data_IF_844002851198
#
_entry.id   IF_844002851198
#
_cell.length_a   1.000
_cell.length_b   1.000
_cell.length_c   1.000
_cell.angle_alpha   90.00
_cell.angle_beta   90.00
_cell.angle_gamma   90.00
#
_symmetry.space_group_name_H-M   'P 1'
#
loop_
_entity.id
_entity.type
_entity.pdbx_description
1 polymer ?
2 water ?
#
# COMPACT_ATOMS: atom_id res chain seq x y z
N UNK A 1 -10.78 11.03 16.80
CA UNK A 1 -9.57 10.69 17.56
C UNK A 1 -8.45 11.66 17.17
N UNK A 2 -7.53 11.91 18.09
CA UNK A 2 -6.45 12.89 17.90
C UNK A 2 -5.28 12.14 17.32
N UNK A 3 -5.22 10.84 17.45
CA UNK A 3 -4.19 10.03 16.78
C UNK A 3 -4.49 9.96 15.29
N UNK A 4 -5.75 9.85 14.86
CA UNK A 4 -6.12 9.90 13.45
C UNK A 4 -5.68 11.19 12.82
N UNK A 5 -6.04 12.31 13.45
CA UNK A 5 -5.75 13.61 12.83
C UNK A 5 -4.27 13.90 12.88
N UNK A 6 -3.62 13.51 13.99
CA UNK A 6 -2.16 13.60 14.07
C UNK A 6 -1.50 12.82 12.95
N UNK A 7 -2.01 11.62 12.67
CA UNK A 7 -1.35 10.80 11.65
C UNK A 7 -1.55 11.41 10.27
N UNK A 8 -2.79 11.80 9.95
CA UNK A 8 -3.06 12.38 8.64
C UNK A 8 -2.24 13.65 8.42
N UNK A 9 -2.11 14.48 9.46
CA UNK A 9 -1.54 15.81 9.29
C UNK A 9 -0.05 15.85 9.54
N UNK A 10 0.51 14.84 10.22
CA UNK A 10 1.96 14.78 10.41
C UNK A 10 2.63 13.59 9.75
N UNK A 11 1.87 12.58 9.34
CA UNK A 11 2.43 11.31 8.92
C UNK A 11 2.62 10.34 10.08
N UNK A 12 2.99 9.10 9.74
CA UNK A 12 3.31 8.10 10.76
C UNK A 12 4.25 7.08 10.15
N UNK A 13 4.87 6.26 11.01
CA UNK A 13 5.90 5.35 10.56
C UNK A 13 6.05 4.24 11.59
N UNK A 14 6.68 3.17 11.17
CA UNK A 14 7.14 2.13 12.09
C UNK A 14 8.52 1.73 11.61
N UNK A 15 9.39 1.35 12.54
CA UNK A 15 10.67 0.75 12.22
C UNK A 15 10.52 -0.76 12.28
N UNK A 16 10.95 -1.44 11.25
CA UNK A 16 10.89 -2.88 11.30
C UNK A 16 12.25 -3.44 11.59
N UNK A 17 12.35 -4.68 12.07
CA UNK A 17 13.60 -5.24 12.48
C UNK A 17 14.35 -5.95 11.33
N UNK A 18 15.60 -6.27 11.63
CA UNK A 18 16.47 -6.98 10.71
C UNK A 18 16.49 -8.45 11.11
N UNK A 19 16.40 -9.32 10.12
CA UNK A 19 16.38 -10.75 10.36
C UNK A 19 17.57 -11.33 9.61
N UNK A 20 18.58 -11.79 10.37
CA UNK A 20 19.78 -12.31 9.73
C UNK A 20 19.42 -13.39 8.73
N UNK A 21 18.43 -14.20 9.05
CA UNK A 21 18.15 -15.44 8.33
C UNK A 21 16.97 -15.23 7.41
N UNK A 22 17.21 -15.36 6.13
CA UNK A 22 16.19 -15.25 5.13
C UNK A 22 15.28 -16.45 5.26
N UNK A 23 13.97 -16.27 5.26
CA UNK A 23 13.08 -17.41 5.23
C UNK A 23 13.30 -18.21 3.96
N UNK A 24 12.73 -19.42 3.96
CA UNK A 24 12.77 -20.30 2.81
C UNK A 24 12.01 -19.66 1.66
N UNK A 25 12.67 -19.50 0.53
CA UNK A 25 12.08 -18.88 -0.63
C UNK A 25 11.40 -19.93 -1.50
N UNK A 26 10.36 -19.51 -2.20
CA UNK A 26 9.63 -20.37 -3.10
C UNK A 26 8.76 -19.46 -3.96
N UNK A 27 9.42 -18.57 -4.69
CA UNK A 27 8.77 -17.72 -5.67
C UNK A 27 7.90 -18.52 -6.61
N UNK A 28 6.70 -18.01 -6.88
CA UNK A 28 5.69 -18.58 -7.76
C UNK A 28 4.99 -17.41 -8.43
N UNK A 29 4.90 -17.37 -9.76
CA UNK A 29 4.33 -16.21 -10.44
C UNK A 29 2.95 -16.53 -10.99
N UNK A 30 2.01 -15.61 -10.81
CA UNK A 30 0.69 -15.76 -11.39
C UNK A 30 -0.44 -15.29 -10.49
N UNK A 31 -0.35 -15.66 -9.20
CA UNK A 31 -1.43 -15.43 -8.24
C UNK A 31 -0.79 -15.06 -6.90
N UNK A 32 -1.40 -14.12 -6.24
CA UNK A 32 -0.81 -13.71 -4.98
C UNK A 32 -1.36 -14.49 -3.79
N UNK A 33 -0.67 -14.49 -2.65
CA UNK A 33 -1.21 -15.19 -1.49
C UNK A 33 -2.50 -14.52 -1.04
N UNK A 34 -3.38 -15.32 -0.45
CA UNK A 34 -4.71 -14.82 -0.11
C UNK A 34 -4.63 -13.97 1.15
N UNK A 35 -5.41 -12.89 1.28
CA UNK A 35 -5.55 -12.29 2.61
C UNK A 35 -6.18 -13.28 3.60
N UNK A 36 -5.85 -13.12 4.87
CA UNK A 36 -6.22 -14.08 5.89
C UNK A 36 -6.21 -13.33 7.21
N UNK A 37 -6.93 -13.89 8.19
CA UNK A 37 -7.04 -13.25 9.49
C UNK A 37 -5.75 -13.43 10.26
N UNK A 38 -5.07 -14.55 10.01
CA UNK A 38 -3.72 -14.74 10.57
C UNK A 38 -2.78 -13.60 10.15
N UNK A 39 -2.98 -13.03 8.97
CA UNK A 39 -2.16 -11.91 8.54
C UNK A 39 -2.82 -10.58 8.82
N UNK A 40 -3.75 -10.55 9.79
CA UNK A 40 -4.24 -9.27 10.26
C UNK A 40 -5.37 -8.68 9.44
N UNK A 41 -5.92 -9.42 8.50
CA UNK A 41 -7.09 -8.97 7.75
C UNK A 41 -8.28 -8.69 8.68
N UNK A 42 -8.83 -7.49 8.55
CA UNK A 42 -9.94 -7.03 9.37
C UNK A 42 -10.96 -6.37 8.44
N UNK A 43 -11.97 -7.13 8.07
CA UNK A 43 -12.86 -6.65 7.03
C UNK A 43 -13.69 -5.46 7.48
N UNK A 44 -14.00 -5.36 8.75
CA UNK A 44 -14.75 -4.19 9.19
C UNK A 44 -13.91 -2.93 9.17
N UNK A 45 -12.62 -3.02 9.45
CA UNK A 45 -11.78 -1.83 9.44
C UNK A 45 -11.21 -1.58 8.05
N UNK A 46 -10.75 -2.61 7.37
CA UNK A 46 -10.00 -2.41 6.15
C UNK A 46 -10.87 -2.33 4.92
N UNK A 47 -12.08 -2.87 4.96
CA UNK A 47 -12.78 -3.19 3.73
C UNK A 47 -14.20 -2.63 3.66
N UNK A 48 -14.84 -2.42 4.80
CA UNK A 48 -16.28 -2.23 4.70
C UNK A 48 -16.63 -0.85 4.15
N UNK A 49 -15.92 0.19 4.54
CA UNK A 49 -16.15 1.47 3.89
C UNK A 49 -15.71 1.45 2.43
N UNK A 50 -14.71 0.64 2.08
CA UNK A 50 -14.34 0.54 0.67
C UNK A 50 -15.48 -0.08 -0.14
N UNK A 51 -16.20 -1.02 0.46
CA UNK A 51 -17.31 -1.65 -0.23
C UNK A 51 -18.46 -0.66 -0.43
N UNK A 52 -18.71 0.18 0.57
CA UNK A 52 -19.70 1.24 0.43
C UNK A 52 -19.36 2.17 -0.74
N UNK A 53 -18.08 2.59 -0.86
CA UNK A 53 -17.75 3.56 -1.89
C UNK A 53 -17.64 2.94 -3.30
N UNK A 54 -17.15 1.70 -3.41
CA UNK A 54 -17.36 0.89 -4.61
C UNK A 54 -18.77 0.97 -5.16
N UNK A 55 -19.77 0.80 -4.28
CA UNK A 55 -21.14 0.64 -4.71
C UNK A 55 -21.75 1.95 -5.18
N UNK A 56 -21.06 3.07 -4.98
CA UNK A 56 -21.54 4.32 -5.53
C UNK A 56 -21.21 4.40 -7.01
N UNK A 57 -21.94 5.23 -7.76
CA UNK A 57 -21.54 5.51 -9.15
C UNK A 57 -20.20 6.26 -9.18
N UNK A 58 -19.33 5.84 -10.12
CA UNK A 58 -18.02 6.50 -10.24
C UNK A 58 -18.15 7.97 -10.63
N UNK A 59 -19.14 8.35 -11.44
CA UNK A 59 -19.41 9.79 -11.66
C UNK A 59 -19.59 10.54 -10.35
N UNK A 60 -20.28 9.94 -9.39
CA UNK A 60 -20.48 10.62 -8.13
C UNK A 60 -19.23 10.61 -7.25
N UNK A 61 -18.53 9.47 -7.18
CA UNK A 61 -17.26 9.46 -6.46
C UNK A 61 -16.34 10.54 -7.00
N UNK A 62 -16.25 10.62 -8.34
CA UNK A 62 -15.40 11.63 -8.96
C UNK A 62 -15.76 13.02 -8.46
N UNK A 63 -17.06 13.32 -8.40
CA UNK A 63 -17.49 14.66 -8.00
C UNK A 63 -17.17 14.94 -6.55
N UNK A 64 -17.49 14.01 -5.66
CA UNK A 64 -17.30 14.29 -4.25
C UNK A 64 -15.85 14.19 -3.83
N UNK A 65 -14.96 13.68 -4.68
CA UNK A 65 -13.54 13.69 -4.32
C UNK A 65 -12.72 14.66 -5.15
N UNK A 66 -13.36 15.46 -6.00
CA UNK A 66 -12.60 16.37 -6.87
C UNK A 66 -11.65 17.28 -6.09
N UNK A 67 -12.12 17.89 -5.01
CA UNK A 67 -11.36 18.95 -4.37
C UNK A 67 -10.34 18.44 -3.37
N UNK A 68 -10.34 17.14 -3.09
CA UNK A 68 -9.45 16.57 -2.09
C UNK A 68 -8.46 15.58 -2.69
N UNK A 69 -8.65 15.14 -3.93
CA UNK A 69 -7.59 14.41 -4.63
C UNK A 69 -6.52 15.43 -4.98
N UNK A 70 -5.39 15.32 -4.34
CA UNK A 70 -4.24 16.14 -4.70
C UNK A 70 -3.28 15.34 -5.55
N UNK A 71 -2.44 16.00 -6.35
CA UNK A 71 -1.27 15.30 -6.91
C UNK A 71 -0.48 14.68 -5.76
N UNK A 72 -0.21 13.35 -5.84
CA UNK A 72 0.57 12.68 -4.78
C UNK A 72 2.02 13.07 -5.03
N UNK A 73 2.62 13.71 -4.05
CA UNK A 73 4.02 14.10 -4.18
C UNK A 73 4.91 13.53 -3.07
N UNK A 74 4.58 12.41 -2.46
CA UNK A 74 5.35 11.91 -1.29
C UNK A 74 6.77 11.43 -1.67
N UNK A 75 6.96 10.73 -2.78
CA UNK A 75 8.27 10.18 -3.17
C UNK A 75 9.24 11.32 -3.49
N UNK A 76 8.77 12.39 -4.12
CA UNK A 76 9.60 13.57 -4.49
C UNK A 76 10.17 14.18 -3.21
N UNK A 77 9.31 14.34 -2.23
CA UNK A 77 9.78 14.88 -0.94
C UNK A 77 10.73 13.90 -0.27
N UNK A 78 10.50 12.60 -0.34
CA UNK A 78 11.36 11.59 0.32
C UNK A 78 12.73 11.79 -0.31
N UNK A 79 12.80 11.87 -1.62
CA UNK A 79 14.07 12.13 -2.34
C UNK A 79 14.71 13.35 -1.71
N UNK A 80 14.01 14.46 -1.65
CA UNK A 80 14.61 15.71 -1.15
C UNK A 80 15.17 15.52 0.25
N UNK A 81 14.39 15.01 1.18
CA UNK A 81 14.77 14.88 2.61
C UNK A 81 16.03 14.02 2.70
N UNK A 82 16.15 13.01 1.86
CA UNK A 82 17.33 12.12 1.83
C UNK A 82 18.35 12.63 0.81
N UNK A 83 18.33 13.92 0.48
CA UNK A 83 19.27 14.55 -0.47
C UNK A 83 19.70 13.49 -1.47
N UNK A 84 18.78 13.02 -2.27
CA UNK A 84 19.07 12.02 -3.33
C UNK A 84 19.17 12.81 -4.62
N UNK A 85 20.04 12.41 -5.55
CA UNK A 85 20.26 13.05 -6.85
C UNK A 85 20.93 12.07 -7.79
N UNK A 97 23.08 7.23 -3.47
CA UNK A 97 21.89 7.38 -4.35
C UNK A 97 20.82 6.42 -3.85
N UNK A 98 19.95 5.94 -4.74
CA UNK A 98 18.81 5.10 -4.37
C UNK A 98 18.20 4.44 -5.58
N UNK A 99 17.77 3.21 -5.40
CA UNK A 99 17.00 2.47 -6.43
C UNK A 99 15.54 2.73 -6.02
N UNK A 100 14.59 2.77 -6.95
CA UNK A 100 13.18 3.09 -6.63
C UNK A 100 12.20 2.26 -7.44
N UNK A 101 11.01 2.03 -6.88
CA UNK A 101 9.88 1.40 -7.57
C UNK A 101 8.65 2.12 -7.05
N UNK A 102 7.65 2.34 -7.89
CA UNK A 102 6.37 2.98 -7.52
C UNK A 102 5.26 2.10 -8.08
N UNK A 103 4.55 1.39 -7.23
CA UNK A 103 3.47 0.50 -7.62
C UNK A 103 2.14 1.22 -7.36
N UNK A 104 2.19 2.47 -6.93
CA UNK A 104 1.01 3.30 -6.65
C UNK A 104 0.20 3.59 -7.89
N UNK A 105 -1.03 4.03 -7.70
CA UNK A 105 -1.88 4.51 -8.80
C UNK A 105 -1.97 6.02 -8.70
N UNK A 106 -0.87 6.66 -9.07
CA UNK A 106 -0.72 8.10 -8.85
C UNK A 106 -1.91 8.84 -9.42
N UNK A 107 -2.55 9.66 -8.58
CA UNK A 107 -3.69 10.52 -8.89
C UNK A 107 -4.91 9.77 -9.43
N UNK A 108 -5.05 8.47 -9.15
CA UNK A 108 -6.22 7.72 -9.57
C UNK A 108 -6.92 7.17 -8.33
N UNK A 109 -8.21 7.00 -8.42
CA UNK A 109 -9.00 6.45 -7.33
C UNK A 109 -9.78 5.20 -7.74
N UNK A 110 -10.32 5.19 -8.97
CA UNK A 110 -11.09 4.06 -9.49
C UNK A 110 -10.53 3.65 -10.83
N UNK A 111 -10.83 2.41 -11.21
CA UNK A 111 -10.19 1.73 -12.33
C UNK A 111 -10.97 1.89 -13.64
N UNK A 112 -12.29 1.92 -13.55
CA UNK A 112 -13.16 2.11 -14.71
C UNK A 112 -14.45 2.77 -14.28
N UNK A 113 -15.04 3.51 -15.21
CA UNK A 113 -16.35 4.10 -14.99
C UNK A 113 -17.37 2.99 -14.77
N UNK A 114 -18.24 3.18 -13.78
CA UNK A 114 -19.22 2.18 -13.45
C UNK A 114 -20.41 2.84 -12.80
N UNK A 115 -21.59 2.32 -13.11
CA UNK A 115 -22.81 2.83 -12.50
C UNK A 115 -22.93 2.36 -11.06
N UNK A 116 -23.90 2.92 -10.35
CA UNK A 116 -24.27 2.40 -9.05
C UNK A 116 -24.50 0.90 -9.13
N UNK A 117 -24.05 0.20 -8.13
CA UNK A 117 -24.42 -1.20 -7.97
C UNK A 117 -25.75 -1.23 -7.23
N UNK A 118 -26.71 -1.96 -7.80
CA UNK A 118 -28.06 -1.93 -7.21
C UNK A 118 -28.04 -2.59 -5.84
N UNK A 119 -28.93 -2.09 -4.97
CA UNK A 119 -29.01 -2.51 -3.57
C UNK A 119 -29.00 -4.02 -3.43
N UNK A 120 -29.77 -4.68 -4.27
CA UNK A 120 -29.99 -6.11 -4.11
C UNK A 120 -28.88 -6.92 -4.77
N UNK A 121 -27.79 -6.27 -5.22
CA UNK A 121 -26.68 -6.93 -5.88
C UNK A 121 -25.42 -6.86 -5.00
N UNK A 122 -24.84 -7.99 -4.69
CA UNK A 122 -23.69 -7.93 -3.80
C UNK A 122 -22.42 -7.75 -4.63
N UNK A 123 -21.44 -7.04 -4.05
CA UNK A 123 -20.32 -6.54 -4.84
C UNK A 123 -19.45 -7.69 -5.35
N UNK A 124 -19.03 -7.58 -6.61
CA UNK A 124 -18.32 -8.66 -7.32
C UNK A 124 -16.82 -8.41 -7.49
N UNK A 125 -16.41 -7.18 -7.84
CA UNK A 125 -14.98 -6.85 -7.71
C UNK A 125 -14.72 -5.38 -7.36
N UNK A 126 -13.48 -5.18 -6.93
CA UNK A 126 -13.00 -3.95 -6.32
C UNK A 126 -12.60 -2.99 -7.42
N UNK A 127 -13.36 -1.92 -7.58
CA UNK A 127 -13.09 -0.93 -8.61
C UNK A 127 -12.15 0.16 -8.16
N UNK A 128 -11.78 0.18 -6.90
CA UNK A 128 -10.99 1.25 -6.33
C UNK A 128 -9.56 0.80 -6.11
N UNK A 129 -8.65 1.77 -6.12
CA UNK A 129 -7.27 1.51 -5.77
C UNK A 129 -7.07 1.67 -4.25
N UNK A 130 -7.85 0.86 -3.51
CA UNK A 130 -7.87 0.89 -2.06
C UNK A 130 -8.05 -0.54 -1.58
N UNK A 131 -7.24 -0.97 -0.62
CA UNK A 131 -7.36 -2.29 -0.03
C UNK A 131 -7.45 -3.40 -1.09
N UNK A 132 -6.62 -3.28 -2.11
CA UNK A 132 -6.63 -4.19 -3.25
C UNK A 132 -5.27 -4.92 -3.26
N UNK A 133 -5.23 -6.12 -2.69
CA UNK A 133 -4.01 -6.87 -2.56
C UNK A 133 -3.48 -7.26 -3.92
N UNK A 134 -4.30 -7.23 -4.96
CA UNK A 134 -3.86 -7.61 -6.30
C UNK A 134 -3.00 -6.55 -6.98
N UNK A 135 -2.94 -5.33 -6.45
CA UNK A 135 -2.03 -4.33 -6.95
C UNK A 135 -0.58 -4.67 -6.71
N UNK A 136 -0.30 -5.64 -5.84
CA UNK A 136 1.05 -5.87 -5.36
C UNK A 136 1.70 -6.88 -6.33
N UNK A 137 2.31 -6.36 -7.39
CA UNK A 137 2.91 -7.17 -8.43
C UNK A 137 4.40 -7.38 -8.15
N UNK A 138 4.96 -8.36 -8.86
CA UNK A 138 6.33 -8.82 -8.60
C UNK A 138 7.36 -7.74 -8.90
N UNK A 139 6.98 -6.67 -9.61
CA UNK A 139 7.92 -5.55 -9.79
C UNK A 139 8.20 -4.85 -8.48
N UNK A 140 7.51 -5.21 -7.39
CA UNK A 140 7.92 -4.71 -6.08
C UNK A 140 9.36 -5.09 -5.76
N UNK A 141 9.88 -6.13 -6.44
CA UNK A 141 11.27 -6.52 -6.32
C UNK A 141 12.10 -6.07 -7.49
N UNK A 142 11.53 -5.30 -8.41
CA UNK A 142 12.33 -4.77 -9.51
C UNK A 142 13.54 -4.00 -9.02
N UNK A 143 13.47 -3.17 -7.97
CA UNK A 143 14.68 -2.42 -7.58
C UNK A 143 15.88 -3.32 -7.23
N UNK A 144 15.69 -4.57 -6.83
CA UNK A 144 16.84 -5.40 -6.47
C UNK A 144 17.65 -5.87 -7.68
N UNK A 145 17.06 -5.89 -8.88
CA UNK A 145 17.82 -6.27 -10.07
C UNK A 145 18.85 -5.22 -10.43
N UNK A 146 18.41 -3.99 -10.68
CA UNK A 146 19.35 -2.92 -10.94
C UNK A 146 19.92 -2.35 -9.64
N UNK A 147 20.07 -3.19 -8.61
CA UNK A 147 20.80 -2.78 -7.39
C UNK A 147 22.27 -3.07 -7.64
N UNK A 148 23.14 -2.24 -7.10
CA UNK A 148 24.60 -2.40 -7.23
C UNK A 148 25.22 -1.91 -5.93
N UNK A 149 25.24 -0.60 -5.70
CA UNK A 149 25.91 -0.02 -4.51
C UNK A 149 25.11 1.14 -3.95
N UNK A 150 23.79 1.13 -4.13
CA UNK A 150 22.95 2.26 -3.68
C UNK A 150 22.67 2.13 -2.19
N UNK A 151 22.64 3.23 -1.47
CA UNK A 151 22.41 3.35 -0.03
C UNK A 151 20.96 3.09 0.36
N UNK A 152 20.04 3.37 -0.55
CA UNK A 152 18.61 3.31 -0.26
C UNK A 152 17.92 2.48 -1.32
N UNK A 153 16.93 1.71 -0.86
CA UNK A 153 15.89 1.14 -1.71
C UNK A 153 14.54 1.67 -1.22
N UNK A 154 13.87 2.48 -2.05
CA UNK A 154 12.65 3.19 -1.70
C UNK A 154 11.54 2.61 -2.56
N UNK A 155 10.49 2.13 -1.90
CA UNK A 155 9.36 1.59 -2.62
C UNK A 155 8.08 2.27 -2.14
N UNK A 156 7.28 2.77 -3.09
CA UNK A 156 5.93 3.19 -2.76
C UNK A 156 5.01 2.00 -2.95
N UNK A 157 4.51 1.50 -1.87
CA UNK A 157 3.63 0.36 -1.99
C UNK A 157 2.24 0.80 -2.37
N UNK A 158 1.43 -0.04 -3.02
CA UNK A 158 0.07 0.38 -3.40
C UNK A 158 -1.02 0.02 -2.39
N UNK A 159 -0.72 -0.93 -1.51
CA UNK A 159 -1.70 -1.40 -0.56
C UNK A 159 -0.99 -1.82 0.70
N UNK A 160 -1.73 -1.86 1.81
CA UNK A 160 -1.31 -2.53 3.05
C UNK A 160 -2.21 -3.71 3.38
N UNK A 161 -2.96 -4.17 2.41
CA UNK A 161 -3.97 -5.19 2.59
C UNK A 161 -3.46 -6.52 2.03
N UNK A 162 -3.67 -7.60 2.79
CA UNK A 162 -3.43 -8.92 2.27
C UNK A 162 -2.13 -9.51 2.79
N UNK A 163 -1.87 -10.76 2.41
CA UNK A 163 -0.70 -11.46 2.93
C UNK A 163 0.58 -11.09 2.18
N UNK A 164 0.49 -10.90 0.86
CA UNK A 164 1.66 -10.62 0.04
C UNK A 164 2.48 -9.38 0.46
N UNK A 165 1.81 -8.33 0.91
CA UNK A 165 2.58 -7.14 1.25
C UNK A 165 3.38 -7.37 2.53
N UNK A 166 2.86 -8.21 3.42
CA UNK A 166 3.59 -8.51 4.65
C UNK A 166 4.78 -9.44 4.36
N UNK A 167 4.55 -10.50 3.56
CA UNK A 167 5.65 -11.38 3.19
C UNK A 167 6.74 -10.61 2.48
N UNK A 168 6.36 -9.62 1.66
CA UNK A 168 7.33 -8.81 0.94
C UNK A 168 8.15 -7.95 1.88
N UNK A 169 7.50 -7.32 2.86
CA UNK A 169 8.29 -6.57 3.83
C UNK A 169 9.19 -7.50 4.66
N UNK A 170 8.78 -8.75 4.91
CA UNK A 170 9.65 -9.69 5.63
C UNK A 170 10.92 -9.99 4.84
N UNK A 171 10.80 -10.20 3.53
CA UNK A 171 11.99 -10.39 2.70
C UNK A 171 12.89 -9.15 2.76
N UNK A 172 12.33 -7.95 2.49
CA UNK A 172 13.18 -6.77 2.52
C UNK A 172 13.92 -6.64 3.85
N UNK A 173 13.29 -7.07 4.94
CA UNK A 173 13.89 -6.94 6.27
C UNK A 173 15.06 -7.88 6.53
N UNK A 174 15.31 -8.84 5.63
CA UNK A 174 16.54 -9.63 5.62
C UNK A 174 17.59 -9.07 4.65
N UNK A 175 17.15 -8.26 3.69
CA UNK A 175 17.99 -7.69 2.65
C UNK A 175 18.64 -6.39 3.08
N UNK A 176 17.97 -5.66 3.96
CA UNK A 176 18.47 -4.39 4.46
C UNK A 176 18.39 -4.43 5.98
N UNK A 177 19.32 -3.69 6.61
CA UNK A 177 19.45 -3.67 8.05
C UNK A 177 18.64 -2.55 8.68
N UNK A 178 18.18 -1.58 7.89
CA UNK A 178 17.35 -0.48 8.36
C UNK A 178 16.17 -0.37 7.40
N UNK A 179 14.98 -0.72 7.88
CA UNK A 179 13.74 -0.66 7.11
C UNK A 179 12.69 0.13 7.89
N UNK A 180 12.16 1.15 7.26
CA UNK A 180 11.13 2.00 7.85
C UNK A 180 9.90 1.92 6.95
N UNK A 181 8.73 1.74 7.51
CA UNK A 181 7.48 1.91 6.80
C UNK A 181 6.86 3.22 7.20
N UNK A 182 6.45 4.02 6.23
CA UNK A 182 5.81 5.29 6.56
C UNK A 182 4.76 5.68 5.53
N UNK A 183 3.96 6.66 5.92
CA UNK A 183 2.94 7.25 5.08
C UNK A 183 3.12 8.74 5.25
N UNK A 184 3.34 9.45 4.13
CA UNK A 184 3.64 10.88 4.18
C UNK A 184 2.36 11.73 4.15
N UNK A 185 2.51 12.94 4.71
CA UNK A 185 1.47 13.94 4.69
C UNK A 185 1.00 14.23 3.27
N UNK A 186 1.91 14.20 2.30
CA UNK A 186 1.65 14.56 0.92
C UNK A 186 1.32 13.37 0.06
N UNK A 187 1.12 12.19 0.66
CA UNK A 187 0.47 11.07 0.00
C UNK A 187 -1.06 11.29 0.05
N UNK A 188 -1.78 10.49 -0.70
CA UNK A 188 -3.23 10.44 -0.57
C UNK A 188 -3.62 9.67 0.69
N UNK A 189 -4.45 10.28 1.52
CA UNK A 189 -5.10 9.65 2.64
C UNK A 189 -6.52 9.22 2.27
N UNK A 190 -6.79 9.07 0.98
CA UNK A 190 -7.92 8.28 0.53
C UNK A 190 -7.51 6.84 0.23
N UNK A 191 -6.22 6.56 0.17
CA UNK A 191 -5.73 5.29 -0.30
C UNK A 191 -4.74 4.70 0.68
N UNK A 192 -4.63 3.38 0.67
CA UNK A 192 -3.77 2.68 1.62
C UNK A 192 -2.37 2.45 1.05
N UNK A 193 -1.80 3.46 0.42
CA UNK A 193 -0.43 3.43 -0.05
C UNK A 193 0.49 3.81 1.10
N UNK A 194 1.76 3.52 0.93
CA UNK A 194 2.78 3.78 1.94
C UNK A 194 4.12 3.67 1.23
N UNK A 195 5.17 4.13 1.92
CA UNK A 195 6.54 4.04 1.40
C UNK A 195 7.39 3.20 2.34
N UNK A 196 8.13 2.26 1.77
CA UNK A 196 9.20 1.56 2.45
C UNK A 196 10.51 2.26 2.11
N UNK A 197 11.24 2.68 3.14
CA UNK A 197 12.63 3.14 2.99
C UNK A 197 13.54 2.14 3.67
N UNK A 198 14.28 1.40 2.86
CA UNK A 198 15.36 0.53 3.31
C UNK A 198 16.73 1.13 3.02
N UNK A 199 17.70 0.85 3.90
CA UNK A 199 19.08 1.25 3.69
C UNK A 199 20.04 0.23 4.34
N UNK A 200 21.31 0.28 3.93
CA UNK A 200 22.36 -0.58 4.49
C UNK A 200 22.13 -2.02 4.08
N UNK A 201 22.45 -2.33 2.83
CA UNK A 201 22.17 -3.64 2.26
C UNK A 201 23.00 -4.71 2.94
N UNK A 202 22.54 -5.95 2.82
CA UNK A 202 23.18 -7.13 3.40
C UNK A 202 23.43 -8.08 2.24
N UNK A 203 24.65 -8.03 1.69
CA UNK A 203 24.91 -8.71 0.42
C UNK A 203 24.60 -10.20 0.51
N UNK A 204 24.93 -10.81 1.64
CA UNK A 204 24.77 -12.26 1.78
C UNK A 204 23.39 -12.69 1.32
N UNK A 205 22.38 -11.96 1.75
CA UNK A 205 21.01 -12.36 1.50
C UNK A 205 20.48 -11.76 0.22
N UNK A 206 20.92 -10.54 -0.13
CA UNK A 206 20.61 -10.04 -1.45
C UNK A 206 21.02 -11.09 -2.47
N UNK A 207 22.20 -11.69 -2.30
CA UNK A 207 22.68 -12.68 -3.25
C UNK A 207 21.85 -13.95 -3.20
N UNK A 208 21.55 -14.45 -2.00
CA UNK A 208 20.71 -15.65 -1.94
C UNK A 208 19.35 -15.37 -2.57
N UNK A 209 18.75 -14.22 -2.28
CA UNK A 209 17.45 -13.88 -2.87
C UNK A 209 17.55 -13.85 -4.40
N UNK A 210 18.50 -13.07 -4.92
CA UNK A 210 18.59 -12.94 -6.36
C UNK A 210 18.88 -14.28 -7.04
N UNK A 211 19.71 -15.13 -6.41
CA UNK A 211 19.92 -16.46 -6.98
C UNK A 211 18.61 -17.21 -7.08
N UNK A 212 17.84 -17.21 -6.00
CA UNK A 212 16.54 -17.88 -6.07
C UNK A 212 15.67 -17.29 -7.18
N UNK A 213 15.52 -15.97 -7.19
CA UNK A 213 14.65 -15.34 -8.19
C UNK A 213 15.11 -15.67 -9.61
N UNK A 214 16.43 -15.61 -9.86
CA UNK A 214 16.95 -15.82 -11.20
C UNK A 214 16.79 -17.27 -11.63
N UNK A 215 16.84 -18.22 -10.71
CA UNK A 215 16.62 -19.59 -11.15
C UNK A 215 15.18 -19.83 -11.57
N UNK A 216 14.28 -18.88 -11.28
CA UNK A 216 12.85 -19.02 -11.57
C UNK A 216 12.51 -18.29 -12.85
N UNK A 217 12.84 -16.99 -12.89
CA UNK A 217 12.64 -16.19 -14.10
C UNK A 217 13.63 -16.59 -15.19
N UNK A 218 14.75 -17.20 -14.81
CA UNK A 218 15.79 -17.63 -15.75
C UNK A 218 16.30 -16.46 -16.59
N UNK A 219 16.42 -15.32 -15.93
CA UNK A 219 17.06 -14.15 -16.51
C UNK A 219 17.67 -13.35 -15.38
N UNK A 220 18.81 -12.73 -15.66
CA UNK A 220 19.53 -11.85 -14.75
C UNK A 220 19.13 -10.34 -14.90
N UNK A 221 18.26 -10.00 -15.85
CA UNK A 221 17.71 -8.66 -15.93
C UNK A 221 16.19 -8.72 -15.87
N UNK A 222 15.60 -7.57 -15.52
CA UNK A 222 14.15 -7.48 -15.35
C UNK A 222 13.41 -7.61 -16.68
N UNK A 223 12.33 -8.41 -16.70
CA UNK A 223 11.38 -8.40 -17.81
C UNK A 223 9.99 -8.02 -17.32
N UNK A 224 9.38 -7.03 -17.96
CA UNK A 224 8.07 -6.57 -17.52
C UNK A 224 7.00 -7.65 -17.65
N UNK A 225 7.23 -8.66 -18.47
CA UNK A 225 6.27 -9.75 -18.47
C UNK A 225 6.15 -10.39 -17.08
N UNK A 226 7.10 -10.17 -16.19
CA UNK A 226 7.08 -10.70 -14.82
C UNK A 226 6.43 -9.73 -13.82
N UNK A 227 5.89 -8.61 -14.29
CA UNK A 227 5.07 -7.72 -13.47
C UNK A 227 3.67 -8.32 -13.36
N UNK A 228 3.56 -9.36 -12.53
CA UNK A 228 2.33 -10.10 -12.33
C UNK A 228 2.15 -10.29 -10.83
N UNK A 229 1.00 -10.80 -10.42
CA UNK A 229 0.90 -11.13 -9.01
C UNK A 229 1.76 -12.36 -8.70
N UNK A 230 2.10 -12.53 -7.42
CA UNK A 230 3.05 -13.58 -7.04
C UNK A 230 2.95 -13.95 -5.56
N UNK A 231 3.42 -15.14 -5.25
CA UNK A 231 3.67 -15.53 -3.87
C UNK A 231 5.11 -15.99 -3.75
N UNK A 232 5.69 -15.78 -2.57
CA UNK A 232 7.12 -16.04 -2.41
C UNK A 232 7.46 -16.86 -1.16
N UNK A 233 6.71 -16.70 -0.08
CA UNK A 233 6.91 -17.54 1.11
C UNK A 233 5.81 -18.58 1.25
N UNK A 234 6.15 -19.67 1.94
CA UNK A 234 5.19 -20.74 2.26
C UNK A 234 4.77 -20.66 3.73
N UNK A 235 5.69 -20.90 4.61
CA UNK A 235 5.36 -20.87 6.02
C UNK A 235 5.09 -19.42 6.43
N UNK A 236 3.92 -19.12 7.00
CA UNK A 236 3.70 -17.79 7.55
C UNK A 236 4.88 -17.26 8.35
N UNK A 237 4.85 -15.97 8.59
CA UNK A 237 5.95 -15.28 9.22
C UNK A 237 5.68 -15.21 10.71
N UNK A 238 6.72 -14.83 11.48
CA UNK A 238 6.61 -14.79 12.93
C UNK A 238 5.51 -13.82 13.35
N UNK A 239 4.50 -14.34 14.05
CA UNK A 239 3.38 -13.55 14.53
C UNK A 239 3.81 -12.17 14.97
N UNK A 240 4.97 -12.10 15.63
CA UNK A 240 5.51 -10.83 16.09
C UNK A 240 5.70 -9.85 14.95
N UNK A 241 5.97 -10.37 13.76
CA UNK A 241 6.31 -9.51 12.64
C UNK A 241 5.04 -8.89 12.07
N UNK A 242 4.05 -9.74 11.80
CA UNK A 242 2.69 -9.30 11.45
C UNK A 242 2.22 -8.21 12.40
N UNK A 243 2.41 -8.44 13.70
CA UNK A 243 1.89 -7.48 14.67
C UNK A 243 2.61 -6.13 14.58
N UNK A 244 3.93 -6.14 14.29
CA UNK A 244 4.62 -4.86 14.18
C UNK A 244 4.18 -4.13 12.91
N UNK A 245 3.97 -4.85 11.82
CA UNK A 245 3.37 -4.26 10.61
C UNK A 245 2.02 -3.61 10.93
N UNK A 246 1.15 -4.36 11.61
CA UNK A 246 -0.18 -3.87 11.93
C UNK A 246 -0.13 -2.68 12.84
N UNK A 247 0.92 -2.53 13.65
CA UNK A 247 1.07 -1.28 14.38
C UNK A 247 0.97 -0.09 13.44
N UNK A 248 1.57 -0.24 12.25
CA UNK A 248 1.50 0.80 11.22
C UNK A 248 0.18 0.73 10.47
N UNK A 249 -0.16 -0.43 9.90
CA UNK A 249 -1.32 -0.45 9.02
C UNK A 249 -2.61 -0.20 9.79
N UNK A 250 -2.66 -0.57 11.08
CA UNK A 250 -3.85 -0.26 11.86
C UNK A 250 -4.08 1.23 11.94
N UNK A 251 -3.03 2.01 12.13
CA UNK A 251 -3.15 3.45 12.23
C UNK A 251 -3.56 4.07 10.90
N UNK A 252 -3.04 3.53 9.81
CA UNK A 252 -3.40 4.02 8.48
C UNK A 252 -4.85 3.68 8.17
N UNK A 253 -5.25 2.41 8.43
CA UNK A 253 -6.62 2.04 8.14
C UNK A 253 -7.60 2.74 9.09
N UNK A 254 -7.17 3.05 10.31
CA UNK A 254 -8.04 3.81 11.20
C UNK A 254 -8.26 5.22 10.67
N UNK A 255 -7.21 5.86 10.16
CA UNK A 255 -7.37 7.16 9.54
C UNK A 255 -8.20 7.06 8.27
N UNK A 256 -7.90 6.09 7.40
CA UNK A 256 -8.72 5.89 6.21
C UNK A 256 -10.18 5.69 6.60
N UNK A 257 -10.44 4.94 7.66
CA UNK A 257 -11.82 4.62 7.96
C UNK A 257 -12.63 5.88 8.23
N UNK A 258 -12.06 6.79 9.02
CA UNK A 258 -12.68 8.09 9.26
C UNK A 258 -12.80 8.91 7.95
N UNK A 259 -11.71 9.04 7.22
CA UNK A 259 -11.78 9.72 5.92
C UNK A 259 -12.93 9.15 5.11
N UNK A 260 -12.95 7.84 4.89
CA UNK A 260 -13.96 7.25 4.03
C UNK A 260 -15.38 7.38 4.63
N UNK A 261 -15.51 7.32 5.96
CA UNK A 261 -16.80 7.57 6.60
C UNK A 261 -17.30 9.00 6.34
N UNK A 262 -16.42 10.00 6.41
CA UNK A 262 -16.91 11.35 6.11
C UNK A 262 -17.41 11.44 4.68
N UNK A 263 -16.58 10.94 3.75
CA UNK A 263 -16.96 10.84 2.35
C UNK A 263 -18.29 10.11 2.15
N UNK A 264 -18.44 8.93 2.75
CA UNK A 264 -19.70 8.22 2.52
C UNK A 264 -20.90 9.00 3.08
N UNK A 265 -20.76 9.50 4.32
CA UNK A 265 -21.81 10.30 4.91
C UNK A 265 -22.13 11.50 4.02
N UNK A 266 -21.11 12.17 3.48
CA UNK A 266 -21.39 13.29 2.60
C UNK A 266 -22.15 12.82 1.37
N UNK A 267 -21.65 11.78 0.71
CA UNK A 267 -22.28 11.29 -0.50
C UNK A 267 -23.67 10.75 -0.24
N UNK A 268 -24.01 10.44 1.01
CA UNK A 268 -25.35 9.95 1.35
C UNK A 268 -26.15 10.95 2.21
N UNK A 269 -25.75 12.23 2.21
CA UNK A 269 -26.38 13.19 3.13
C UNK A 269 -27.85 13.40 2.76
N UNK A 270 -28.65 13.71 3.78
CA UNK A 270 -30.04 14.12 3.55
C UNK A 270 -30.10 15.35 2.67
N UNK A 271 -29.23 16.32 2.94
CA UNK A 271 -29.05 17.50 2.08
C UNK A 271 -29.05 17.11 0.62
N UNK A 272 -28.58 15.92 0.30
CA UNK A 272 -28.49 15.46 -1.09
C UNK A 272 -27.73 16.46 -1.95
N UNK A 273 -26.75 17.16 -1.36
CA UNK A 273 -25.87 18.04 -2.12
C UNK A 273 -24.44 17.86 -1.63
N UNK A 274 -23.49 18.46 -2.35
CA UNK A 274 -22.04 18.38 -2.02
C UNK A 274 -21.71 19.41 -0.96
N UNK A 275 -22.67 20.24 -0.59
CA UNK A 275 -22.47 21.19 0.52
C UNK A 275 -23.22 20.61 1.69
N UNK A 276 -22.49 20.00 2.59
CA UNK A 276 -23.08 19.41 3.81
C UNK A 276 -22.01 19.45 4.88
N UNK A 277 -22.39 19.22 6.11
CA UNK A 277 -21.46 19.23 7.26
C UNK A 277 -20.37 18.17 7.08
N UNK A 278 -20.66 17.01 6.51
CA UNK A 278 -19.63 15.97 6.40
C UNK A 278 -18.59 16.36 5.33
N UNK A 279 -19.06 16.78 4.15
CA UNK A 279 -18.13 17.21 3.11
C UNK A 279 -17.23 18.31 3.61
N UNK A 280 -17.79 19.25 4.37
CA UNK A 280 -16.99 20.35 4.89
C UNK A 280 -15.93 19.84 5.87
N UNK A 281 -16.31 18.97 6.79
CA UNK A 281 -15.33 18.46 7.75
C UNK A 281 -14.24 17.65 7.05
N UNK A 282 -14.58 16.97 5.96
CA UNK A 282 -13.61 16.18 5.20
C UNK A 282 -12.57 17.06 4.53
N UNK A 283 -12.98 18.25 4.04
CA UNK A 283 -12.06 19.18 3.41
C UNK A 283 -11.05 19.71 4.41
N UNK A 284 -11.52 20.14 5.59
CA UNK A 284 -10.60 20.63 6.62
C UNK A 284 -9.60 19.55 6.98
N UNK A 285 -10.08 18.31 7.13
CA UNK A 285 -9.20 17.21 7.51
C UNK A 285 -8.04 17.08 6.55
N UNK A 286 -8.31 17.03 5.25
CA UNK A 286 -7.32 16.57 4.28
C UNK A 286 -6.48 17.68 3.67
N UNK A 287 -6.91 18.93 3.76
CA UNK A 287 -6.17 20.02 3.13
C UNK A 287 -5.55 20.98 4.13
#
# INVERSE_FOLDING_TARGET
MDEIVKNIREGTHVLLPFYETLPELNLSLGKSPLPSLEYGANYFLQISRVNDLNRMPTDMLKLFTHDIMLPESDLDKVYEILKINSVKYYGRSTRADAVVADLSARNKLFKRERDAIKSNNHLTENNLYISDYKMLTFDVFRPLFDFVNEKYCIIKLPTLFGRGVIDTMRIYCSLFKNVRLLKCVSDSWLKDSAIMVASDVYKKNLDLFMSHVKSVTKSSSWKDVNTVQFSILNDPVDTEFINKFLEFSNRVYEALYYVHSLLYSSMTSDSKSIENKHQRRLVKLLL
#
